data_IF_764095503115
#
_entry.id   IF_764095503115
#
_cell.length_a   1.000
_cell.length_b   1.000
_cell.length_c   1.000
_cell.angle_alpha   90.00
_cell.angle_beta   90.00
_cell.angle_gamma   90.00
#
_symmetry.space_group_name_H-M   'P 1'
#
loop_
_entity.id
_entity.type
_entity.pdbx_description
1 polymer ?
#
# COMPACT_ATOMS: atom_id res chain seq x y z
N UNK A 1 -14.72 10.63 24.41
CA UNK A 1 -15.27 10.17 25.63
C UNK A 1 -14.60 9.07 26.31
N UNK A 2 -14.41 8.79 27.11
CA UNK A 2 -13.95 8.02 28.10
C UNK A 2 -14.64 6.74 28.20
N UNK A 3 -14.15 5.84 27.75
CA UNK A 3 -14.38 4.07 27.83
C UNK A 3 -15.14 4.35 29.16
N UNK A 4 -16.02 3.97 29.61
CA UNK A 4 -16.65 3.36 31.04
C UNK A 4 -16.38 2.80 31.82
N UNK A 5 -15.21 3.62 33.00
CA UNK A 5 -14.21 3.03 33.67
C UNK A 5 -14.43 1.80 33.95
N UNK A 6 -15.41 1.14 34.02
CA UNK A 6 -16.31 -0.02 34.76
C UNK A 6 -16.06 -1.23 33.86
N UNK A 7 -15.41 -1.31 32.93
CA UNK A 7 -15.70 -2.10 31.76
C UNK A 7 -14.14 -2.80 31.64
N UNK A 8 -14.00 -3.81 32.08
CA UNK A 8 -13.00 -4.66 32.08
C UNK A 8 -13.16 -4.93 30.59
N UNK A 9 -11.65 -5.32 29.78
CA UNK A 9 -11.68 -6.02 28.24
C UNK A 9 -12.56 -7.13 27.78
N UNK A 10 -12.46 -7.73 29.25
CA UNK A 10 -13.14 -9.38 29.34
C UNK A 10 -14.74 -9.49 29.17
N UNK A 11 -15.23 -7.92 29.63
CA UNK A 11 -16.42 -7.73 29.70
C UNK A 11 -17.21 -7.17 28.00
N UNK A 12 -16.12 -6.17 27.82
CA UNK A 12 -16.28 -5.68 26.77
C UNK A 12 -16.15 -6.62 25.69
N UNK A 13 -15.39 -7.95 25.19
CA UNK A 13 -15.73 -8.48 24.45
C UNK A 13 -16.69 -10.07 24.51
N UNK A 14 -17.31 -9.78 25.47
CA UNK A 14 -18.77 -10.57 25.63
C UNK A 14 -19.61 -10.03 25.58
N UNK A 15 -19.82 -8.84 25.56
CA UNK A 15 -20.87 -7.51 25.50
C UNK A 15 -21.17 -7.15 23.72
N UNK A 16 -19.92 -7.35 23.09
CA UNK A 16 -19.71 -7.57 21.45
C UNK A 16 -20.10 -8.60 20.96
N UNK A 17 -20.20 -9.82 21.63
CA UNK A 17 -20.22 -11.07 21.24
C UNK A 17 -21.85 -11.02 21.57
N UNK A 18 -22.26 -10.45 22.88
CA UNK A 18 -24.27 -10.76 22.85
C UNK A 18 -24.91 -10.14 22.31
N UNK A 19 -24.20 -8.97 21.51
CA UNK A 19 -24.68 -7.58 20.63
C UNK A 19 -24.99 -8.39 19.27
N UNK A 20 -24.06 -8.99 18.56
CA UNK A 20 -23.62 -9.28 17.40
C UNK A 20 -24.43 -10.81 17.18
N UNK A 21 -24.39 -12.08 18.22
CA UNK A 21 -24.93 -13.03 18.08
C UNK A 21 -26.94 -12.57 17.75
N UNK A 22 -27.29 -11.43 18.62
CA UNK A 22 -28.54 -11.05 19.24
C UNK A 22 -28.99 -10.64 17.90
N UNK A 23 -28.07 -9.47 16.85
CA UNK A 23 -28.20 -8.86 15.60
C UNK A 23 -28.38 -10.50 14.48
N UNK A 24 -27.87 -11.39 14.79
CA UNK A 24 -27.52 -12.22 13.58
C UNK A 24 -29.07 -13.02 13.75
N UNK A 25 -29.42 -13.56 14.74
CA UNK A 25 -30.43 -14.31 15.28
C UNK A 25 -31.86 -13.67 15.87
N UNK A 26 -31.78 -12.90 16.26
CA UNK A 26 -33.05 -12.09 17.04
C UNK A 26 -33.54 -12.79 18.68
N UNK A 27 -32.61 -13.89 18.91
CA UNK A 27 -33.17 -14.58 20.30
C UNK A 27 -32.16 -14.33 21.22
N UNK A 28 -32.46 -14.28 22.86
CA UNK A 28 -31.89 -14.02 23.82
C UNK A 28 -30.82 -15.11 23.68
N UNK A 29 -29.74 -13.97 24.14
CA UNK A 29 -28.10 -14.92 24.15
C UNK A 29 -28.09 -15.46 25.33
N UNK A 30 -27.27 -17.16 25.21
CA UNK A 30 -27.07 -17.54 26.53
C UNK A 30 -25.86 -17.64 26.63
N UNK A 31 -25.35 -18.20 27.87
CA UNK A 31 -23.67 -17.97 28.13
C UNK A 31 -22.92 -19.26 27.07
N UNK A 32 -23.72 -20.46 26.86
CA UNK A 32 -23.44 -21.72 26.31
C UNK A 32 -22.99 -20.79 24.74
N UNK A 33 -23.98 -20.00 24.27
CA UNK A 33 -24.03 -19.99 22.76
C UNK A 33 -22.72 -19.09 23.12
N UNK A 34 -22.46 -18.00 23.93
CA UNK A 34 -20.96 -17.48 23.62
C UNK A 34 -19.72 -17.71 23.72
N UNK A 35 -20.25 -19.17 24.55
CA UNK A 35 -18.48 -19.75 25.20
C UNK A 35 -18.26 -20.59 23.76
N UNK A 36 -18.92 -20.80 22.79
CA UNK A 36 -19.06 -21.23 21.20
C UNK A 36 -18.78 -20.46 20.34
N UNK A 37 -18.78 -19.17 20.52
CA UNK A 37 -18.51 -18.14 19.65
C UNK A 37 -17.80 -17.35 19.51
N UNK A 38 -16.69 -17.49 21.11
CA UNK A 38 -15.67 -16.66 21.36
C UNK A 38 -14.48 -17.45 21.57
N UNK A 39 -13.59 -17.23 21.27
CA UNK A 39 -11.98 -17.63 21.16
C UNK A 39 -11.48 -17.65 22.48
N UNK A 40 -12.48 -17.17 23.50
CA UNK A 40 -11.55 -16.64 24.81
C UNK A 40 -12.02 -17.97 25.70
N UNK A 41 -11.54 -19.06 25.29
CA UNK A 41 -11.28 -20.39 26.09
C UNK A 41 -11.60 -20.23 27.94
N UNK A 42 -12.84 -19.51 27.91
CA UNK A 42 -13.87 -19.19 29.40
C UNK A 42 -14.71 -20.09 29.57
N UNK A 43 -15.25 -20.59 30.44
CA UNK A 43 -16.14 -21.46 30.77
C UNK A 43 -17.62 -21.15 30.87
N UNK A 44 -18.76 -21.60 30.14
CA UNK A 44 -19.88 -21.44 30.11
C UNK A 44 -20.13 -20.47 31.57
N UNK A 45 -19.72 -21.13 33.06
CA UNK A 45 -19.64 -20.42 34.17
C UNK A 45 -19.57 -19.25 34.55
N UNK A 46 -17.94 -19.15 33.43
CA UNK A 46 -17.13 -17.41 34.10
C UNK A 46 -18.35 -16.86 33.16
N UNK A 47 -18.49 -17.17 31.85
CA UNK A 47 -19.01 -16.44 31.09
C UNK A 47 -20.35 -15.22 31.31
N UNK A 48 -20.64 -16.68 32.48
CA UNK A 48 -22.70 -16.29 33.04
C UNK A 48 -22.49 -15.49 34.02
N UNK A 49 -20.99 -15.26 34.72
CA UNK A 49 -20.88 -14.28 36.26
C UNK A 49 -20.87 -13.22 35.36
N UNK A 50 -20.02 -12.89 34.28
CA UNK A 50 -19.58 -11.89 34.04
C UNK A 50 -21.22 -11.13 32.96
N UNK A 51 -21.78 -12.00 32.71
CA UNK A 51 -22.80 -11.40 31.87
C UNK A 51 -23.99 -11.00 32.81
N UNK A 52 -23.94 -11.26 34.22
CA UNK A 52 -24.29 -10.66 35.44
C UNK A 52 -24.05 -9.63 35.68
N UNK A 53 -22.69 -9.17 35.84
CA UNK A 53 -22.12 -8.05 35.90
C UNK A 53 -22.87 -7.15 34.72
N UNK A 54 -22.89 -7.48 33.57
CA UNK A 54 -22.45 -6.92 32.85
C UNK A 54 -24.17 -5.78 32.73
N UNK A 55 -25.22 -7.50 33.20
CA UNK A 55 -27.03 -6.59 33.45
C UNK A 55 -26.62 -5.80 34.67
N UNK A 56 -26.19 -6.02 35.77
CA UNK A 56 -26.28 -4.82 36.96
C UNK A 56 -25.65 -3.69 36.25
N UNK A 57 -24.59 -3.50 35.44
CA UNK A 57 -24.09 -2.43 34.80
C UNK A 57 -25.42 -2.23 33.54
N UNK A 58 -26.36 -2.34 33.75
CA UNK A 58 -27.30 -2.22 32.69
C UNK A 58 -26.98 -2.05 31.12
N UNK A 59 -26.40 -3.10 30.84
CA UNK A 59 -25.59 -2.70 29.16
C UNK A 59 -26.55 -4.00 28.66
N UNK A 60 -27.06 -5.02 29.33
CA UNK A 60 -28.00 -6.31 28.69
C UNK A 60 -29.05 -5.95 29.96
N UNK A 61 -30.62 -7.14 29.21
CA UNK A 61 -31.06 -7.65 30.43
C UNK A 61 -31.60 -8.96 30.11
N UNK A 62 -32.23 -9.36 31.34
CA UNK A 62 -32.63 -10.99 30.86
C UNK A 62 -34.31 -10.88 30.93
N UNK A 63 -34.99 -10.93 29.66
CA UNK A 63 -36.24 -10.49 29.33
C UNK A 63 -37.55 -11.96 30.37
N UNK A 64 -36.69 -13.01 30.38
CA UNK A 64 -37.21 -13.92 30.96
C UNK A 64 -36.48 -14.81 32.10
N UNK A 65 -36.99 -15.49 32.81
CA UNK A 65 -35.81 -15.96 34.77
C UNK A 65 -35.30 -17.19 33.83
N UNK A 66 -35.68 -18.11 32.53
CA UNK A 66 -34.87 -18.96 31.71
C UNK A 66 -34.76 -18.53 30.38
N UNK A 67 -34.62 -16.76 30.13
CA UNK A 67 -33.94 -16.87 28.96
C UNK A 67 -32.75 -16.28 28.84
N UNK A 68 -31.95 -16.69 27.70
CA UNK A 68 -30.74 -15.93 27.72
C UNK A 68 -30.73 -14.13 28.10
N UNK A 69 -30.14 -13.50 27.51
CA UNK A 69 -29.72 -11.99 27.93
C UNK A 69 -29.66 -11.18 26.79
N UNK A 70 -30.96 -10.21 26.29
CA UNK A 70 -30.72 -9.25 25.49
C UNK A 70 -30.28 -7.74 25.16
N UNK A 71 -29.48 -7.63 24.64
CA UNK A 71 -28.93 -6.02 24.68
C UNK A 71 -29.77 -4.50 24.88
N UNK A 72 -29.85 -3.81 25.82
CA UNK A 72 -30.20 -2.59 26.73
C UNK A 72 -29.96 -1.35 25.03
N UNK A 73 -30.57 -0.54 25.03
CA UNK A 73 -29.97 0.84 24.63
C UNK A 73 -28.92 1.62 24.96
N UNK A 74 -28.24 0.93 26.25
CA UNK A 74 -26.98 1.44 26.82
C UNK A 74 -25.79 0.73 26.19
N UNK A 75 -26.02 -0.80 26.27
CA UNK A 75 -25.15 -1.49 25.16
C UNK A 75 -25.28 -1.80 23.85
N UNK A 76 -25.95 -1.35 23.00
CA UNK A 76 -25.99 -0.77 21.78
C UNK A 76 -24.91 0.55 21.43
N UNK A 77 -25.46 1.28 22.40
CA UNK A 77 -24.78 2.79 22.31
C UNK A 77 -22.80 2.31 22.72
N UNK A 78 -22.94 1.96 23.16
CA UNK A 78 -21.62 1.27 23.76
C UNK A 78 -20.47 0.43 22.58
N UNK A 79 -21.18 -0.46 21.65
CA UNK A 79 -21.02 -1.12 20.95
C UNK A 79 -20.91 -0.14 19.60
N UNK A 80 -21.65 0.47 19.50
CA UNK A 80 -21.62 1.81 18.24
C UNK A 80 -20.51 2.79 18.15
N UNK A 81 -19.84 2.89 19.29
CA UNK A 81 -19.44 3.69 20.32
C UNK A 81 -17.78 3.54 19.87
N UNK A 82 -17.75 1.96 20.76
CA UNK A 82 -16.41 1.48 20.41
C UNK A 82 -15.96 1.02 18.88
N UNK A 83 -17.19 0.44 17.98
CA UNK A 83 -17.10 0.70 16.64
C UNK A 83 -16.16 1.44 16.29
N UNK A 84 -16.90 2.73 16.30
CA UNK A 84 -16.39 4.32 15.83
C UNK A 84 -15.11 4.51 16.29
N UNK A 85 -14.64 3.99 17.46
CA UNK A 85 -13.39 4.16 17.86
C UNK A 85 -12.32 3.33 16.96
N UNK A 86 -12.33 2.32 17.24
CA UNK A 86 -11.43 1.25 16.13
C UNK A 86 -11.75 1.46 14.58
N UNK A 87 -12.83 1.94 14.14
CA UNK A 87 -12.93 2.66 12.95
C UNK A 87 -11.69 3.86 12.43
N UNK A 88 -12.04 5.01 13.51
CA UNK A 88 -11.23 5.75 13.42
C UNK A 88 -9.49 5.60 13.45
N UNK A 89 -9.36 5.30 14.33
CA UNK A 89 -7.86 4.13 14.70
C UNK A 89 -7.34 3.64 13.25
N UNK A 90 -8.17 2.69 12.97
CA UNK A 90 -7.61 2.08 11.61
C UNK A 90 -7.58 3.25 10.37
N UNK A 91 -8.27 4.15 10.51
CA UNK A 91 -8.73 5.42 9.73
C UNK A 91 -6.83 6.19 9.61
N UNK A 92 -7.01 6.71 10.90
CA UNK A 92 -5.55 7.43 10.79
C UNK A 92 -4.17 6.33 10.65
N UNK A 93 -4.29 5.51 11.08
CA UNK A 93 -2.93 3.98 11.30
C UNK A 93 -2.60 4.38 9.74
N UNK A 94 -3.86 4.10 8.84
CA UNK A 94 -4.11 3.95 7.08
C UNK A 94 -3.26 5.45 6.79
N UNK A 95 -3.62 6.56 7.37
CA UNK A 95 -3.24 7.70 6.25
C UNK A 95 -1.67 7.73 7.08
N UNK A 96 -1.19 7.46 8.10
CA UNK A 96 -0.04 7.70 8.08
C UNK A 96 0.80 7.14 7.84
N UNK A 97 0.49 5.45 7.08
CA UNK A 97 1.65 4.42 6.74
C UNK A 97 1.24 5.12 5.26
N UNK A 98 0.36 5.73 4.37
CA UNK A 98 0.36 6.61 3.05
C UNK A 98 0.90 7.66 3.08
N UNK A 99 1.08 8.42 4.20
CA UNK A 99 1.82 9.82 4.08
C UNK A 99 3.55 9.54 4.05
N UNK A 100 3.70 8.29 4.61
CA UNK A 100 4.90 7.54 4.82
C UNK A 100 5.24 7.16 3.36
N UNK A 101 4.61 6.40 2.59
CA UNK A 101 5.21 5.57 1.08
C UNK A 101 4.91 6.74 0.20
N UNK A 102 4.13 8.07 0.16
CA UNK A 102 4.14 9.12 -0.64
C UNK A 102 5.37 9.39 -0.66
N UNK A 103 5.91 9.85 0.62
CA UNK A 103 7.35 10.55 0.94
C UNK A 103 8.49 9.66 0.61
N UNK A 104 8.80 8.21 0.41
CA UNK A 104 9.58 7.50 -0.19
C UNK A 104 9.31 7.60 -1.27
N UNK A 105 8.35 7.63 -1.70
CA UNK A 105 8.34 7.66 -3.34
C UNK A 105 8.48 9.10 -3.52
N UNK A 106 8.69 9.97 -3.35
CA UNK A 106 9.25 11.31 -3.36
C UNK A 106 10.81 11.69 -3.53
N UNK A 107 11.11 10.70 -2.70
CA UNK A 107 12.22 10.43 -2.67
C UNK A 107 13.39 9.84 -3.80
N UNK A 108 12.09 8.64 -3.90
CA UNK A 108 12.97 7.63 -5.25
C UNK A 108 12.88 8.37 -6.70
N UNK A 109 11.82 9.19 -6.60
CA UNK A 109 11.32 10.09 -7.39
C UNK A 109 12.56 11.45 -8.00
N UNK A 110 13.31 11.51 -7.00
CA UNK A 110 14.17 12.82 -7.27
C UNK A 110 15.48 11.98 -7.76
N UNK A 111 15.89 11.20 -6.78
CA UNK A 111 17.27 9.91 -7.29
C UNK A 111 16.52 9.64 -8.49
N UNK A 112 15.84 9.32 -9.17
CA UNK A 112 15.62 8.76 -10.18
C UNK A 112 15.76 10.24 -11.67
N UNK A 113 15.45 11.56 -10.83
CA UNK A 113 15.47 12.66 -11.67
C UNK A 113 17.26 12.79 -12.13
N UNK A 114 17.50 12.95 -10.62
CA UNK A 114 19.56 13.06 -10.80
C UNK A 114 19.92 12.25 -11.62
N UNK A 115 19.76 11.01 -11.75
CA UNK A 115 20.49 9.52 -12.35
C UNK A 115 20.19 10.08 -13.84
N UNK A 116 18.97 10.54 -14.27
CA UNK A 116 18.61 11.24 -15.57
C UNK A 116 19.46 12.28 -16.37
N UNK A 117 19.54 13.13 -15.38
CA UNK A 117 20.46 13.91 -15.95
C UNK A 117 21.81 13.69 -16.04
N UNK A 118 21.88 13.36 -14.79
CA UNK A 118 23.65 12.54 -15.39
C UNK A 118 23.94 11.22 -16.47
N UNK A 119 23.23 10.93 -16.90
CA UNK A 119 23.24 10.09 -17.99
C UNK A 119 23.13 10.87 -19.54
N UNK A 120 22.41 11.82 -19.66
CA UNK A 120 21.92 12.67 -20.12
C UNK A 120 23.59 13.26 -20.55
N UNK A 121 23.95 14.03 -19.40
CA UNK A 121 25.23 14.74 -20.05
C UNK A 121 26.24 14.02 -20.45
N UNK A 122 26.10 12.55 -19.69
CA UNK A 122 27.15 11.90 -20.42
C UNK A 122 27.05 11.30 -21.77
N UNK A 123 25.97 11.45 -21.96
CA UNK A 123 24.98 10.66 -23.68
C UNK A 123 25.62 11.79 -24.60
N UNK A 124 25.42 13.49 -24.38
CA UNK A 124 25.93 14.08 -25.02
C UNK A 124 27.61 14.83 -25.20
N UNK A 125 28.48 14.41 -23.72
CA UNK A 125 29.46 14.25 -24.29
C UNK A 125 29.98 13.34 -25.25
N UNK A 126 29.79 12.05 -25.57
CA UNK A 126 29.55 10.93 -26.03
C UNK A 126 29.60 11.61 -27.23
N UNK A 127 28.45 11.78 -27.72
CA UNK A 127 28.19 12.94 -29.30
C UNK A 127 29.20 13.71 -29.59
N UNK A 128 29.93 14.51 -28.76
CA UNK A 128 30.91 15.48 -29.38
C UNK A 128 32.51 15.01 -29.19
N UNK A 129 32.61 13.88 -28.40
CA UNK A 129 33.65 13.14 -28.50
C UNK A 129 33.30 12.65 -29.81
N UNK A 130 32.50 11.75 -30.59
CA UNK A 130 32.33 11.03 -31.69
C UNK A 130 32.20 12.35 -32.52
N UNK A 131 31.97 13.06 -32.61
CA UNK A 131 32.17 14.45 -33.77
C UNK A 131 33.41 14.91 -33.97
N UNK A 132 34.07 15.09 -32.87
CA UNK A 132 35.54 15.27 -33.20
C UNK A 132 36.43 14.76 -33.72
N UNK A 133 35.91 13.16 -33.13
CA UNK A 133 36.75 12.04 -33.55
C UNK A 133 36.84 11.81 -35.45
N UNK A 134 35.17 12.41 -35.98
CA UNK A 134 34.97 12.05 -37.39
C UNK A 134 35.56 13.37 -37.78
N UNK A 135 35.75 14.21 -37.38
CA UNK A 135 36.29 15.65 -38.00
C UNK A 135 37.93 15.15 -38.04
N UNK A 136 38.73 14.49 -36.96
CA UNK A 136 40.16 14.32 -37.23
C UNK A 136 40.44 13.42 -38.08
N UNK A 137 39.35 12.10 -38.58
CA UNK A 137 39.63 10.84 -39.74
C UNK A 137 39.44 11.50 -40.93
N UNK A 138 38.11 12.28 -40.69
CA UNK A 138 38.09 13.45 -42.81
C UNK A 138 39.50 13.72 -43.09
N UNK A 139 39.94 14.66 -41.93
CA UNK A 139 41.18 15.46 -42.12
C UNK A 139 42.29 14.42 -42.44
N UNK A 140 43.09 13.77 -41.80
CA UNK A 140 44.05 12.99 -41.97
C UNK A 140 43.92 12.07 -43.21
N UNK A 141 42.91 11.63 -43.45
CA UNK A 141 42.69 10.24 -44.56
C UNK A 141 41.88 11.03 -45.65
N UNK A 142 41.49 12.01 -45.77
CA UNK A 142 41.08 13.04 -47.18
C UNK A 142 40.24 11.76 -47.44
N UNK A 143 39.00 11.81 -46.98
CA UNK A 143 38.29 10.60 -46.73
C UNK A 143 36.75 11.38 -46.18
N UNK A 144 35.39 11.08 -46.87
CA UNK A 144 33.95 11.57 -46.32
C UNK A 144 34.14 10.42 -44.90
N UNK A 145 34.27 11.07 -43.59
CA UNK A 145 33.60 10.13 -42.51
C UNK A 145 32.46 10.14 -42.21
N UNK A 146 31.73 9.66 -41.69
CA UNK A 146 30.25 9.48 -41.13
C UNK A 146 30.04 8.94 -39.91
N UNK A 147 29.97 9.38 -38.96
CA UNK A 147 29.76 8.80 -37.73
C UNK A 147 27.96 8.97 -37.42
N UNK A 148 27.41 7.99 -36.70
CA UNK A 148 25.90 7.97 -36.92
C UNK A 148 26.25 7.92 -34.90
N UNK A 149 25.55 8.36 -34.56
CA UNK A 149 25.18 8.31 -32.87
C UNK A 149 24.39 7.54 -33.29
N UNK A 150 24.29 6.55 -31.96
CA UNK A 150 22.84 5.44 -31.95
C UNK A 150 21.74 6.40 -31.10
N UNK A 151 20.95 6.63 -31.86
CA UNK A 151 19.89 6.53 -31.00
C UNK A 151 18.93 5.42 -30.09
N UNK A 152 19.49 6.21 -28.88
CA UNK A 152 18.90 5.21 -27.59
C UNK A 152 17.24 5.44 -27.61
N UNK A 153 16.61 4.63 -28.42
CA UNK A 153 14.81 4.93 -28.53
C UNK A 153 15.23 3.40 -28.27
N UNK A 154 14.97 2.63 -27.17
CA UNK A 154 14.50 1.10 -27.09
C UNK A 154 15.22 -0.10 -27.65
N UNK A 155 15.40 0.16 -28.54
CA UNK A 155 15.88 -1.22 -29.28
C UNK A 155 17.76 -1.55 -28.94
N UNK A 156 17.84 -2.79 -28.88
CA UNK A 156 19.02 -3.10 -28.66
C UNK A 156 20.27 -2.96 -29.73
N UNK A 157 21.02 -2.39 -29.71
CA UNK A 157 21.96 -2.25 -30.57
C UNK A 157 22.80 -3.77 -31.39
N UNK A 158 22.34 -4.09 -32.34
CA UNK A 158 22.63 -5.14 -32.76
C UNK A 158 24.27 -4.98 -33.63
N UNK A 159 24.33 -4.51 -34.69
CA UNK A 159 25.89 -4.18 -35.00
C UNK A 159 26.05 -3.09 -35.88
N UNK A 160 27.35 -2.78 -35.81
CA UNK A 160 27.87 -1.67 -36.47
C UNK A 160 28.71 -2.03 -37.56
N UNK A 161 27.84 -1.15 -38.41
CA UNK A 161 29.10 -1.86 -39.77
C UNK A 161 29.55 -0.48 -39.96
N UNK A 162 30.98 -0.48 -40.65
CA UNK A 162 31.93 0.45 -40.88
C UNK A 162 32.36 0.06 -42.30
N UNK A 163 31.87 0.66 -43.59
CA UNK A 163 31.97 1.03 -44.98
C UNK A 163 32.83 1.91 -45.41
N UNK A 164 33.94 1.63 -46.23
CA UNK A 164 34.47 2.62 -46.88
C UNK A 164 33.83 2.88 -48.05
N UNK A 165 33.18 4.32 -48.15
CA UNK A 165 32.69 4.45 -49.50
C UNK A 165 33.66 5.38 -50.41
N UNK A 166 34.35 4.61 -51.55
CA UNK A 166 35.48 5.12 -52.15
C UNK A 166 34.83 5.91 -53.27
N UNK A 167 34.31 7.10 -53.48
CA UNK A 167 33.94 7.79 -54.70
C UNK A 167 35.28 8.05 -55.59
N UNK A 168 35.68 6.89 -56.55
CA UNK A 168 36.24 7.21 -57.67
C UNK A 168 35.12 7.22 -58.55
N UNK A 169 35.39 8.61 -58.70
CA UNK A 169 33.59 9.31 -60.11
C UNK A 169 35.10 9.83 -60.51
N UNK A 170 36.46 9.17 -61.55
CA UNK A 170 36.50 10.38 -62.37
C UNK A 170 36.18 10.57 -63.48
N UNK A 171 35.94 11.75 -63.80
CA UNK A 171 35.41 12.74 -64.88
C UNK A 171 36.22 12.62 -65.91
N UNK A 172 36.24 11.63 -66.65
CA UNK A 172 36.73 11.74 -68.11
C UNK A 172 35.89 11.47 -69.04
N UNK A 173 34.74 12.19 -69.54
CA UNK A 173 34.15 12.48 -70.91
C UNK A 173 34.44 13.93 -71.56
N UNK A 174 35.40 14.20 -71.79
CA UNK A 174 35.65 15.03 -72.79
C UNK A 174 36.29 14.32 -74.51
N UNK A 175 35.75 14.13 -74.89
CA UNK A 175 35.08 14.26 -76.29
C UNK A 175 33.83 13.73 -77.40
#
# INVERSE_FOLDING_TARGET
>A
MALDEQLDERKVKILKAVIKNYLETGEPVGSRTISKFTDMKLSSATIRNEMADLEELGYIVQPHTSAGRIPTDKGYRFYVDDMMSEKEKNITDRETEVASRESEMASKEAELSTMKDALGEKVERVEELLQNVAKVLAKDTNYATMVTSPKVTGNKLKFVQLSQLCLLYTSDAAD
#
